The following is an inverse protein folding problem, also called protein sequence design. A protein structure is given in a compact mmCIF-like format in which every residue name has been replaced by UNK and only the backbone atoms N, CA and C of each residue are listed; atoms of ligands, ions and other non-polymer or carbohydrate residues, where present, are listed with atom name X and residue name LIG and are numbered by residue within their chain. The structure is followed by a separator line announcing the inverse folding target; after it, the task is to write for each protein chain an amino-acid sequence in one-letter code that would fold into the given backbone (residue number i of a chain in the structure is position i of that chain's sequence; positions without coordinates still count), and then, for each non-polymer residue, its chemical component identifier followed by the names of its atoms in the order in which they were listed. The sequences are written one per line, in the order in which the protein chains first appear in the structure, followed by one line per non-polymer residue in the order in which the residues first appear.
data_IF_518367812133
#
_entry.id   IF_518367812133
#
_cell.length_a   1.000
_cell.length_b   1.000
_cell.length_c   1.000
_cell.angle_alpha   90.00
_cell.angle_beta   90.00
_cell.angle_gamma   90.00
#
_symmetry.space_group_name_H-M   'P 1'
#
loop_
_entity.id
_entity.type
_entity.pdbx_description
1 polymer ?
#
# COMPACT_ATOMS: atom_id res chain seq x y z
N UNK A 1 -23.95 9.48 7.26
CA UNK A 1 -22.58 9.35 6.47
C UNK A 1 -22.52 10.34 5.50
N UNK A 2 -21.47 10.86 4.61
CA UNK A 2 -21.09 11.81 3.79
C UNK A 2 -21.03 10.72 2.74
N UNK A 3 -21.86 11.27 1.36
CA UNK A 3 -21.88 10.16 0.27
C UNK A 3 -19.89 9.91 -0.22
N UNK A 4 -20.42 8.83 -0.34
CA UNK A 4 -18.59 8.69 -1.14
C UNK A 4 -19.28 8.21 -2.67
N UNK A 5 -18.36 8.82 -3.07
CA UNK A 5 -18.38 9.07 -4.79
C UNK A 5 -18.27 7.96 -5.40
N UNK A 6 -19.14 7.39 -6.18
CA UNK A 6 -18.68 6.07 -7.07
C UNK A 6 -17.69 5.60 -7.23
N UNK A 7 -17.04 4.80 -6.92
CA UNK A 7 -15.67 3.76 -7.14
C UNK A 7 -15.68 3.48 -8.42
N UNK A 8 -14.82 4.46 -9.14
CA UNK A 8 -14.88 3.59 -10.79
C UNK A 8 -13.91 2.80 -10.19
N UNK A 9 -13.90 1.89 -10.59
CA UNK A 9 -12.78 -0.05 -10.33
C UNK A 9 -12.31 0.24 -11.79
N UNK A 10 -10.93 1.46 -11.77
CA UNK A 10 -9.76 1.50 -12.51
C UNK A 10 -8.85 0.69 -12.14
N UNK A 11 -8.99 -0.13 -13.70
CA UNK A 11 -7.50 -0.98 -13.65
C UNK A 11 -6.41 -0.41 -13.73
N UNK A 12 -5.29 -0.35 -12.37
CA UNK A 12 -4.51 0.13 -12.75
C UNK A 12 -3.61 -0.19 -13.43
N UNK A 13 -3.40 -1.76 -13.88
CA UNK A 13 -2.51 -2.86 -14.52
C UNK A 13 -2.24 -2.21 -16.05
N UNK A 14 -3.91 -2.35 -16.60
CA UNK A 14 -4.22 -1.56 -17.38
C UNK A 14 -3.68 0.22 -17.89
N UNK A 15 -3.69 0.45 -16.91
CA UNK A 15 -3.28 2.26 -17.07
C UNK A 15 -1.89 1.85 -17.24
N UNK A 16 -1.13 1.20 -16.71
CA UNK A 16 0.02 1.30 -16.87
C UNK A 16 0.95 1.08 -18.07
N UNK A 17 -0.57 0.02 -18.42
CA UNK A 17 0.56 -0.72 -19.30
C UNK A 17 0.12 0.31 -20.81
N UNK A 18 -0.91 1.10 -20.82
CA UNK A 18 -1.83 1.78 -21.70
C UNK A 18 -0.89 3.11 -21.60
N UNK A 19 -0.12 3.34 -20.44
CA UNK A 19 1.09 4.98 -19.90
C UNK A 19 2.33 4.06 -21.28
N UNK A 20 2.83 3.07 -20.91
CA UNK A 20 4.28 2.65 -21.59
C UNK A 20 3.99 2.75 -22.99
N UNK A 21 2.59 2.30 -23.64
CA UNK A 21 2.29 1.83 -24.65
C UNK A 21 2.27 3.70 -25.25
N UNK A 22 1.94 4.28 -24.44
CA UNK A 22 1.95 5.77 -25.46
C UNK A 22 3.42 6.26 -25.51
N UNK A 23 4.15 6.09 -24.20
CA UNK A 23 5.42 6.63 -23.82
C UNK A 23 6.28 6.09 -25.65
N UNK A 24 6.61 4.88 -25.66
CA UNK A 24 6.73 4.49 -26.84
C UNK A 24 6.54 4.93 -28.31
N UNK A 25 5.22 5.02 -28.36
CA UNK A 25 4.30 5.95 -29.55
C UNK A 25 4.99 6.97 -29.61
N UNK A 26 5.18 8.09 -28.26
CA UNK A 26 5.81 9.33 -28.34
C UNK A 26 7.12 9.61 -28.80
N UNK A 27 7.91 8.25 -28.19
CA UNK A 27 9.29 8.11 -28.90
C UNK A 27 9.26 7.82 -30.27
N UNK A 28 8.98 7.33 -31.01
CA UNK A 28 8.85 7.51 -32.32
C UNK A 28 8.42 8.24 -33.09
N UNK A 29 6.97 9.45 -32.83
CA UNK A 29 6.67 9.90 -33.31
C UNK A 29 7.82 11.38 -33.03
N UNK A 30 8.63 11.25 -31.95
CA UNK A 30 9.76 12.64 -31.60
C UNK A 30 10.56 12.34 -32.45
N UNK A 31 11.32 10.78 -33.08
CA UNK A 31 12.09 10.95 -33.52
C UNK A 31 11.94 11.39 -35.11
N UNK A 32 11.15 11.27 -35.65
CA UNK A 32 10.18 11.58 -36.79
C UNK A 32 9.88 12.92 -36.87
N UNK A 33 10.01 13.63 -35.95
CA UNK A 33 9.68 15.30 -35.89
C UNK A 33 10.44 16.20 -34.71
N UNK A 34 11.93 16.63 -35.23
CA UNK A 34 12.58 16.94 -34.25
C UNK A 34 12.33 18.73 -33.90
N UNK A 35 11.28 19.30 -35.08
CA UNK A 35 11.52 20.53 -34.55
C UNK A 35 10.36 21.44 -33.98
N UNK A 36 9.70 20.08 -32.80
CA UNK A 36 8.91 20.92 -32.01
C UNK A 36 9.40 19.70 -30.51
N UNK A 37 10.35 19.78 -30.38
CA UNK A 37 11.27 19.35 -29.48
C UNK A 37 11.05 19.39 -27.59
N UNK A 38 10.40 20.51 -27.59
CA UNK A 38 10.55 21.14 -26.08
C UNK A 38 8.58 20.33 -25.85
N UNK A 39 7.99 20.54 -26.81
CA UNK A 39 6.49 19.80 -26.72
C UNK A 39 6.83 18.13 -26.24
N UNK A 40 7.47 17.44 -26.80
CA UNK A 40 7.73 16.41 -26.59
C UNK A 40 8.62 16.21 -25.43
N UNK A 41 9.23 17.02 -24.67
CA UNK A 41 9.65 16.93 -23.60
C UNK A 41 8.81 17.19 -22.42
N UNK A 42 7.76 17.81 -22.87
CA UNK A 42 6.48 17.94 -21.97
C UNK A 42 5.41 16.76 -21.71
N UNK A 43 5.45 16.19 -23.27
CA UNK A 43 4.73 15.27 -23.09
C UNK A 43 5.48 13.63 -22.40
N UNK A 44 6.78 13.45 -22.44
CA UNK A 44 7.16 12.66 -21.83
C UNK A 44 7.59 13.30 -20.31
N UNK A 45 7.82 14.02 -19.83
CA UNK A 45 7.39 14.18 -18.54
C UNK A 45 6.04 13.92 -17.78
N UNK A 46 4.71 14.31 -18.26
CA UNK A 46 3.37 13.87 -17.88
C UNK A 46 3.17 12.07 -17.99
N UNK A 47 3.81 11.36 -18.85
CA UNK A 47 4.14 9.88 -19.02
C UNK A 47 4.31 9.49 -17.66
N UNK A 48 5.81 10.06 -17.45
CA UNK A 48 6.81 9.45 -16.55
C UNK A 48 5.95 9.43 -15.40
N UNK A 49 5.06 10.80 -14.99
CA UNK A 49 4.61 11.35 -13.70
C UNK A 49 3.11 10.38 -13.86
N UNK A 50 2.47 9.74 -14.50
CA UNK A 50 1.60 8.65 -14.29
C UNK A 50 2.03 7.65 -14.17
N UNK A 51 3.07 7.36 -14.32
CA UNK A 51 3.79 5.66 -14.00
C UNK A 51 4.38 5.81 -12.84
N UNK A 52 5.06 7.36 -12.17
CA UNK A 52 4.96 7.55 -11.19
C UNK A 52 4.22 7.42 -10.35
N UNK A 53 2.97 7.63 -10.24
CA UNK A 53 1.65 8.42 -9.62
C UNK A 53 0.85 6.23 -9.53
N UNK A 54 1.02 5.90 -10.42
CA UNK A 54 0.47 4.27 -10.21
C UNK A 54 1.22 3.21 -9.46
N UNK A 55 2.91 3.54 -9.68
CA UNK A 55 3.68 3.04 -8.58
C UNK A 55 3.02 3.35 -6.89
N UNK A 56 3.19 4.51 -6.54
CA UNK A 56 2.68 5.39 -5.05
C UNK A 56 1.37 4.89 -5.05
N UNK A 57 0.32 4.61 -5.65
CA UNK A 57 -1.09 4.69 -5.81
C UNK A 57 -1.01 2.75 -5.36
N UNK A 58 -0.03 2.05 -5.92
CA UNK A 58 0.34 0.69 -5.44
C UNK A 58 1.00 0.47 -3.75
N UNK A 59 1.89 1.56 -3.60
CA UNK A 59 2.75 0.87 -2.41
C UNK A 59 1.62 1.52 -1.54
N UNK A 60 0.82 2.72 -1.56
CA UNK A 60 0.08 3.39 -0.43
C UNK A 60 -1.62 2.15 -0.75
N UNK A 61 -2.01 1.26 -1.43
CA UNK A 61 -2.59 0.59 -1.31
C UNK A 61 -2.22 -0.71 -0.45
N UNK A 62 -1.25 -0.89 -0.78
CA UNK A 62 -0.46 -2.27 -0.43
C UNK A 62 -0.26 -2.43 1.22
N UNK A 63 -0.05 -0.57 1.73
CA UNK A 63 -0.01 -0.22 2.63
C UNK A 63 -1.11 0.03 3.67
N UNK A 64 -2.29 0.50 2.94
CA UNK A 64 -3.58 0.55 3.80
C UNK A 64 -3.96 -0.77 3.99
N UNK A 65 -3.50 -2.01 2.75
CA UNK A 65 -4.34 -3.03 3.09
C UNK A 65 -3.47 -3.89 4.17
N UNK A 66 -1.96 -3.81 4.56
CA UNK A 66 -1.59 -4.02 5.71
C UNK A 66 -1.66 -3.66 6.69
N UNK A 67 -2.01 -2.04 7.12
CA UNK A 67 -2.53 -1.51 8.44
C UNK A 67 -4.09 -1.98 8.71
N UNK A 68 -5.11 -2.47 7.68
CA UNK A 68 -6.28 -2.94 8.01
C UNK A 68 -6.45 -4.31 8.52
N UNK A 69 -5.24 -5.29 8.18
CA UNK A 69 -5.04 -6.28 8.71
C UNK A 69 -4.75 -6.50 10.14
N UNK A 70 -3.51 -5.45 9.90
CA UNK A 70 -2.61 -5.29 11.47
C UNK A 70 -4.09 -4.85 12.99
N UNK A 71 -4.96 -3.99 12.24
CA UNK A 71 -6.02 -3.26 13.22
C UNK A 71 -6.65 -4.61 13.33
N UNK A 72 -7.45 -4.95 12.23
CA UNK A 72 -8.26 -6.33 12.85
C UNK A 72 -7.96 -7.50 13.51
N UNK A 73 -6.13 -7.86 13.60
CA UNK A 73 -5.67 -8.94 14.58
C UNK A 73 -5.82 -8.12 15.53
N UNK A 74 -4.80 -6.80 15.91
CA UNK A 74 -4.92 -6.06 17.23
C UNK A 74 -6.55 -5.96 17.75
N UNK A 75 -7.56 -6.10 17.06
CA UNK A 75 -9.07 -6.15 17.35
C UNK A 75 -9.05 -7.50 18.14
N UNK A 76 -8.93 -8.75 16.98
CA UNK A 76 -9.15 -10.36 17.66
C UNK A 76 -8.49 -10.69 19.01
N UNK A 77 -6.97 -9.61 18.83
CA UNK A 77 -6.27 -10.44 20.27
C UNK A 77 -6.85 -9.56 21.43
N UNK A 78 -7.35 -8.28 21.08
CA UNK A 78 -8.29 -8.01 22.08
C UNK A 78 -9.51 -8.70 22.69
N UNK A 79 -10.09 -9.14 21.40
CA UNK A 79 -10.78 -9.56 21.96
C UNK A 79 -10.97 -10.83 22.61
N UNK A 80 -9.67 -11.49 22.38
CA UNK A 80 -9.46 -12.66 22.71
C UNK A 80 -8.82 -12.75 24.55
N UNK A 81 -8.65 -11.73 24.51
CA UNK A 81 -7.75 -10.94 26.10
C UNK A 81 -8.98 -11.18 26.79
N UNK A 82 -9.84 -10.44 26.34
CA UNK A 82 -11.19 -10.21 27.33
C UNK A 82 -11.75 -11.47 27.39
N UNK A 83 -12.05 -12.32 26.20
CA UNK A 83 -12.35 -13.68 26.74
C UNK A 83 -11.97 -14.55 27.70
N UNK A 84 -10.35 -14.53 27.63
CA UNK A 84 -9.36 -15.44 28.57
C UNK A 84 -9.70 -14.66 29.99
N UNK A 85 -10.00 -13.09 30.04
CA UNK A 85 -9.96 -12.80 30.98
C UNK A 85 -11.80 -13.53 32.36
N UNK A 86 -12.57 -13.44 31.32
CA UNK A 86 -13.83 -13.96 31.45
C UNK A 86 -13.74 -15.31 31.86
N UNK A 87 -12.82 -16.06 31.42
CA UNK A 87 -12.92 -17.54 31.26
C UNK A 87 -11.74 -18.11 32.20
N UNK A 88 -11.09 -16.83 33.00
CA UNK A 88 -10.09 -16.93 34.54
C UNK A 88 -8.77 -18.09 33.61
N UNK A 89 -8.79 -17.63 32.55
CA UNK A 89 -7.19 -18.00 32.83
C UNK A 89 -6.08 -17.36 33.06
N UNK A 90 -5.25 -18.39 32.96
CA UNK A 90 -3.73 -18.06 33.95
C UNK A 90 -3.20 -16.83 33.50
N UNK A 91 -3.03 -16.70 31.79
CA UNK A 91 -2.39 -15.37 31.29
C UNK A 91 -3.03 -14.70 30.33
N UNK A 92 -4.45 -13.76 30.38
CA UNK A 92 -5.36 -13.45 29.25
C UNK A 92 -4.96 -12.37 27.95
N UNK A 93 -3.64 -11.70 28.88
CA UNK A 93 -3.08 -10.83 28.13
C UNK A 93 -1.75 -11.56 27.37
N UNK A 94 -1.51 -12.80 27.50
CA UNK A 94 -0.95 -13.35 26.55
C UNK A 94 -1.21 -12.70 25.06
N UNK A 95 -2.41 -12.95 24.79
CA UNK A 95 -2.61 -12.57 23.19
C UNK A 95 -2.36 -11.10 22.65
N UNK A 96 -3.03 -10.17 23.64
CA UNK A 96 -2.41 -8.85 23.22
C UNK A 96 -0.95 -9.17 23.17
N UNK A 97 0.10 -9.05 24.19
CA UNK A 97 1.28 -9.28 24.01
C UNK A 97 2.02 -9.77 23.02
N UNK A 98 1.47 -11.13 22.18
CA UNK A 98 1.71 -11.75 21.00
C UNK A 98 1.79 -11.33 19.17
N UNK A 99 0.05 -10.49 19.87
CA UNK A 99 0.36 -9.20 18.56
C UNK A 99 1.19 -8.35 18.60
N UNK A 100 1.02 -7.70 19.44
CA UNK A 100 2.16 -6.46 19.77
C UNK A 100 3.51 -6.45 19.36
N UNK A 101 3.74 -8.10 19.67
CA UNK A 101 4.97 -8.11 19.28
C UNK A 101 5.16 -8.91 17.82
N UNK A 102 4.13 -9.58 17.35
CA UNK A 102 4.39 -9.75 16.01
C UNK A 102 4.22 -8.50 14.76
N UNK A 103 3.63 -7.27 15.70
CA UNK A 103 3.76 -6.20 14.99
C UNK A 103 5.05 -5.39 15.12
N UNK A 104 5.89 -5.74 15.93
CA UNK A 104 7.18 -4.67 16.37
C UNK A 104 6.60 -3.84 17.30
N UNK A 105 5.66 -3.87 17.78
CA UNK A 105 5.40 -2.22 19.22
C UNK A 105 6.06 -2.52 20.77
N UNK A 106 6.57 -4.00 20.68
CA UNK A 106 6.93 -4.67 21.48
C UNK A 106 8.91 -4.68 21.70
N UNK A 107 9.66 -4.38 22.25
CA UNK A 107 11.19 -4.29 22.36
C UNK A 107 11.40 -5.90 22.16
N UNK A 108 12.76 -6.04 21.76
CA UNK A 108 12.89 -7.64 21.14
C UNK A 108 12.96 -7.96 22.06
N UNK A 109 13.13 -9.21 22.73
CA UNK A 109 13.35 -10.29 24.09
C UNK A 109 14.47 -9.94 24.04
N UNK A 110 15.63 -9.75 25.40
CA UNK A 110 16.21 -9.58 25.79
C UNK A 110 17.18 -11.22 26.22
N UNK A 111 17.03 -12.42 25.92
CA UNK A 111 17.52 -13.22 25.67
C UNK A 111 18.46 -13.39 24.75
N UNK A 112 19.54 -12.46 24.93
CA UNK A 112 20.79 -12.60 23.60
C UNK A 112 22.13 -12.09 24.53
N UNK A 113 21.71 -13.31 26.26
CA UNK A 113 23.29 -12.75 26.70
C UNK A 113 23.73 -14.28 26.98
N UNK A 114 23.84 -15.54 26.88
CA UNK A 114 24.98 -16.57 27.49
C UNK A 114 26.54 -16.20 27.21
#
# INVERSE_FOLDING_TARGET
MPDQPPHVKVNIQEVRTRSLAAREIVTNLSDAMPSIEDLWLHIYAALADVTALISEIHRLSGALSKARRDHANLAAAGRATLKAERDAESDPLYYLRDELRAQGHLPPDAWGRS
#
